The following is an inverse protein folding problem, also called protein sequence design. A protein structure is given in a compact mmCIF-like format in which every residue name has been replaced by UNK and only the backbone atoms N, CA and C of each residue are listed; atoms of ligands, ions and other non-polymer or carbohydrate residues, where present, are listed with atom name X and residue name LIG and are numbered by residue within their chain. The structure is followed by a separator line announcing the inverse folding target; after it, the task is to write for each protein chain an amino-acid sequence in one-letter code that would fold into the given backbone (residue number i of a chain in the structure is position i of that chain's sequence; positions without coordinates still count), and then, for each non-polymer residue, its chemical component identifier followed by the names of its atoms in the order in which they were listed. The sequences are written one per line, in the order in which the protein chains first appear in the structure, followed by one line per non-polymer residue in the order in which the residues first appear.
data_IF_353315330988
#
_entry.id   IF_353315330988
#
_cell.length_a   1.000
_cell.length_b   1.000
_cell.length_c   1.000
_cell.angle_alpha   90.00
_cell.angle_beta   90.00
_cell.angle_gamma   90.00
#
_symmetry.space_group_name_H-M   'P 1'
#
loop_
_entity.id
_entity.type
_entity.pdbx_description
1 polymer ?
#
# COMPACT_ATOMS: atom_id res chain seq x y z
N UNK A 1 -27.31 9.74 -10.02
CA UNK A 1 -27.81 8.87 -10.58
C UNK A 1 -28.04 8.65 -12.17
N UNK A 2 -27.33 10.10 -12.30
CA UNK A 2 -28.39 10.78 -13.90
C UNK A 2 -26.73 11.82 -14.44
N UNK A 3 -26.21 10.44 -14.86
CA UNK A 3 -24.70 11.14 -15.27
C UNK A 3 -24.09 9.99 -16.68
N UNK A 4 -25.10 9.19 -16.98
CA UNK A 4 -24.67 8.04 -18.05
C UNK A 4 -25.60 8.53 -19.27
N UNK A 5 -26.61 9.70 -19.75
CA UNK A 5 -27.29 9.62 -20.73
C UNK A 5 -27.32 10.37 -21.90
N UNK A 6 -25.84 11.19 -21.54
CA UNK A 6 -25.30 11.97 -22.65
C UNK A 6 -23.75 11.83 -23.10
N UNK A 7 -23.21 11.01 -22.90
CA UNK A 7 -22.17 9.67 -23.05
C UNK A 7 -21.90 9.19 -24.91
N UNK A 8 -20.56 9.91 -25.96
CA UNK A 8 -20.70 9.31 -27.26
C UNK A 8 -20.28 7.61 -26.37
N UNK A 9 -21.25 6.69 -27.60
CA UNK A 9 -20.21 5.39 -26.95
C UNK A 9 -19.35 5.24 -26.71
N UNK A 10 -18.48 5.90 -27.60
CA UNK A 10 -16.98 5.50 -27.54
C UNK A 10 -15.99 5.50 -26.03
N UNK A 11 -16.96 6.99 -24.94
CA UNK A 11 -16.47 7.07 -24.07
C UNK A 11 -16.97 5.95 -23.12
N UNK A 12 -18.06 5.46 -22.90
CA UNK A 12 -18.37 4.73 -22.12
C UNK A 12 -17.79 2.99 -22.49
N UNK A 13 -17.21 3.05 -23.58
CA UNK A 13 -16.53 1.64 -23.91
C UNK A 13 -14.89 2.27 -23.12
N UNK A 14 -14.46 3.47 -23.18
CA UNK A 14 -13.27 3.44 -22.67
C UNK A 14 -13.18 3.22 -21.03
N UNK A 15 -14.23 3.99 -20.78
CA UNK A 15 -14.39 3.84 -19.47
C UNK A 15 -14.41 2.42 -18.89
N UNK A 16 -14.81 1.38 -19.73
CA UNK A 16 -15.46 -0.08 -19.02
C UNK A 16 -13.67 -0.91 -19.49
N UNK A 17 -13.40 -0.42 -20.96
CA UNK A 17 -12.31 -1.24 -20.67
C UNK A 17 -11.27 -0.85 -19.78
N UNK A 18 -10.77 0.63 -19.56
CA UNK A 18 -9.42 1.14 -19.16
C UNK A 18 -10.45 0.43 -17.50
N UNK A 19 -11.03 0.58 -17.12
CA UNK A 19 -11.48 -0.11 -15.60
C UNK A 19 -11.34 -1.93 -15.13
N UNK A 20 -11.29 -2.39 -16.66
CA UNK A 20 -11.19 -3.70 -16.82
C UNK A 20 -9.59 -4.02 -16.41
N UNK A 21 -8.60 -3.40 -17.26
CA UNK A 21 -7.51 -3.45 -17.26
C UNK A 21 -6.64 -2.92 -16.23
N UNK A 22 -7.44 -1.69 -15.82
CA UNK A 22 -6.87 -1.57 -14.07
C UNK A 22 -7.22 -2.60 -12.84
N UNK A 23 -8.45 -3.12 -13.01
CA UNK A 23 -8.90 -4.34 -12.30
C UNK A 23 -7.76 -5.71 -12.46
N UNK A 24 -7.33 -6.07 -13.18
CA UNK A 24 -6.52 -7.07 -14.02
C UNK A 24 -5.38 -6.87 -13.25
N UNK A 25 -4.28 -5.64 -13.59
CA UNK A 25 -3.39 -5.33 -13.22
C UNK A 25 -3.60 -5.07 -11.39
N UNK A 26 -4.34 -4.66 -10.78
CA UNK A 26 -4.32 -4.51 -9.44
C UNK A 26 -4.53 -5.84 -8.82
N UNK A 27 -5.49 -6.56 -9.59
CA UNK A 27 -5.74 -7.82 -9.01
C UNK A 27 -4.51 -8.64 -8.53
N UNK A 28 -3.47 -8.63 -9.40
CA UNK A 28 -2.24 -9.53 -10.18
C UNK A 28 -1.68 -8.76 -9.11
N UNK A 29 -1.41 -7.47 -8.55
CA UNK A 29 -0.23 -6.50 -7.46
C UNK A 29 -0.87 -7.11 -6.50
N UNK A 30 -2.15 -7.15 -5.99
CA UNK A 30 -2.72 -7.46 -4.52
C UNK A 30 -2.48 -9.14 -4.53
N UNK A 31 -2.22 -9.83 -5.66
CA UNK A 31 -2.27 -11.68 -5.10
C UNK A 31 -1.58 -12.26 -4.61
N UNK A 32 -0.03 -11.62 -4.48
CA UNK A 32 1.09 -11.97 -3.86
C UNK A 32 1.42 -12.05 -2.89
N UNK A 33 0.88 -11.16 -1.94
CA UNK A 33 0.67 -11.02 -0.45
C UNK A 33 0.60 -12.25 0.21
N UNK A 34 -1.31 -12.72 0.15
CA UNK A 34 -1.80 -13.13 0.88
C UNK A 34 -1.35 -15.09 0.24
N UNK A 35 -0.54 -14.93 -0.87
CA UNK A 35 0.09 -15.86 -1.33
C UNK A 35 1.30 -16.24 -1.29
N UNK A 36 2.12 -15.20 -0.32
CA UNK A 36 3.42 -15.40 -0.95
C UNK A 36 3.81 -16.83 -0.50
N UNK A 37 3.59 -17.54 0.81
CA UNK A 37 3.83 -19.01 1.25
C UNK A 37 3.78 -19.78 -0.03
N UNK A 38 2.97 -19.73 -0.63
CA UNK A 38 2.46 -20.53 -2.16
C UNK A 38 3.77 -20.37 -2.92
N UNK A 39 3.80 -18.99 -2.90
CA UNK A 39 4.99 -18.99 -3.88
C UNK A 39 6.59 -19.38 -3.74
N UNK A 40 6.86 -19.39 -2.35
CA UNK A 40 8.07 -19.96 -1.46
C UNK A 40 7.86 -21.49 -1.80
N UNK A 41 6.79 -22.18 -1.45
CA UNK A 41 6.43 -23.59 -1.93
C UNK A 41 6.50 -24.09 -2.64
N UNK A 42 6.08 -23.38 -3.86
CA UNK A 42 6.17 -23.80 -5.73
C UNK A 42 7.17 -23.36 -6.02
N UNK A 43 8.59 -23.15 -5.29
CA UNK A 43 9.55 -22.13 -6.19
C UNK A 43 10.96 -23.20 -4.81
N UNK A 44 10.46 -24.19 -3.87
CA UNK A 44 11.16 -24.14 -2.74
C UNK A 44 12.36 -23.33 -1.92
N UNK A 45 11.63 -22.31 -1.52
CA UNK A 45 12.94 -21.17 -1.69
C UNK A 45 12.61 -20.76 -0.10
N UNK A 46 13.19 -20.08 0.60
CA UNK A 46 12.80 -19.69 1.79
C UNK A 46 12.45 -18.06 1.98
N UNK A 47 12.02 -17.98 3.28
CA UNK A 47 11.20 -16.62 3.56
C UNK A 47 12.46 -15.64 3.15
N UNK A 48 14.10 -15.82 4.03
CA UNK A 48 14.96 -14.75 3.21
C UNK A 48 15.22 -14.18 2.09
N UNK A 49 14.61 -15.08 1.00
CA UNK A 49 14.46 -14.99 -0.72
C UNK A 49 13.07 -14.10 -0.98
N UNK A 50 11.98 -14.39 -0.33
CA UNK A 50 10.72 -13.77 -0.73
C UNK A 50 10.52 -12.26 -1.32
N UNK A 51 11.54 -11.32 -0.12
CA UNK A 51 11.98 -9.77 -0.56
C UNK A 51 12.14 -9.79 -2.32
N UNK A 52 12.76 -10.40 -2.59
CA UNK A 52 13.14 -10.64 -4.15
C UNK A 52 11.93 -10.53 -5.21
N UNK A 53 10.66 -11.29 -4.74
CA UNK A 53 9.71 -11.45 -5.96
C UNK A 53 9.38 -9.94 -5.49
N UNK A 54 8.61 -9.13 -4.71
CA UNK A 54 8.25 -8.58 -4.08
C UNK A 54 9.08 -7.42 -5.36
N UNK A 55 10.88 -7.24 -5.11
CA UNK A 55 11.63 -6.24 -5.96
C UNK A 55 11.74 -6.31 -7.07
N UNK A 56 11.77 -7.44 -7.81
CA UNK A 56 11.47 -7.94 -9.33
C UNK A 56 10.42 -6.99 -9.81
N UNK A 57 9.60 -7.86 -9.75
CA UNK A 57 8.10 -6.58 -9.99
C UNK A 57 8.32 -5.51 -10.13
N UNK A 58 8.53 -4.49 -8.89
CA UNK A 58 8.83 -3.24 -8.45
C UNK A 58 9.69 -2.56 -9.40
N UNK A 59 11.03 -3.47 -9.53
CA UNK A 59 12.02 -2.95 -10.36
C UNK A 59 11.64 -3.17 -11.96
N UNK A 60 10.59 -3.65 -12.49
CA UNK A 60 10.18 -3.81 -13.72
C UNK A 60 9.25 -2.49 -13.90
N UNK A 61 8.47 -2.41 -13.03
CA UNK A 61 7.29 -1.14 -12.74
C UNK A 61 8.05 0.03 -12.99
N UNK A 62 9.31 0.75 -12.29
CA UNK A 62 10.40 1.40 -12.14
C UNK A 62 10.36 1.73 -13.62
N UNK A 63 11.35 0.72 -13.86
CA UNK A 63 12.49 1.00 -15.32
C UNK A 63 11.13 1.04 -16.60
N UNK A 64 9.90 0.81 -16.14
CA UNK A 64 8.81 0.89 -17.53
C UNK A 64 8.05 2.26 -17.30
N UNK A 65 8.15 2.72 -15.95
CA UNK A 65 7.61 4.04 -15.86
C UNK A 65 8.19 5.13 -16.16
N UNK A 66 9.24 5.42 -16.15
CA UNK A 66 10.65 6.07 -16.84
C UNK A 66 10.24 6.33 -18.31
N UNK A 67 10.29 4.86 -19.51
CA UNK A 67 10.04 4.93 -20.53
C UNK A 67 8.65 5.04 -21.04
N UNK A 68 7.81 4.36 -20.35
CA UNK A 68 6.45 4.79 -20.52
C UNK A 68 5.96 5.90 -21.14
N UNK A 69 6.34 7.05 -21.01
CA UNK A 69 5.83 8.74 -21.36
C UNK A 69 6.20 8.75 -22.39
N UNK A 70 7.47 8.45 -23.14
CA UNK A 70 8.37 8.62 -24.17
C UNK A 70 7.45 7.49 -25.41
N UNK A 71 7.56 5.84 -24.64
CA UNK A 71 6.74 5.53 -26.06
C UNK A 71 5.64 5.68 -26.19
N UNK A 72 4.69 6.37 -25.09
CA UNK A 72 3.08 6.55 -25.77
C UNK A 72 3.12 7.39 -26.44
N UNK A 73 4.25 8.49 -26.46
CA UNK A 73 4.37 10.04 -27.18
C UNK A 73 5.23 9.53 -28.96
N UNK A 74 5.76 8.25 -29.04
CA UNK A 74 6.15 7.58 -30.05
C UNK A 74 4.88 6.99 -30.72
N UNK A 75 4.50 5.74 -30.21
CA UNK A 75 3.74 4.72 -30.69
C UNK A 75 2.61 4.47 -30.29
N UNK A 76 1.87 5.92 -29.73
CA UNK A 76 0.30 6.15 -29.52
C UNK A 76 -0.15 5.24 -28.27
N UNK A 77 -1.15 5.75 -27.83
CA UNK A 77 -1.60 5.04 -26.46
C UNK A 77 -2.58 3.44 -27.29
N UNK A 78 -2.42 3.36 -28.31
CA UNK A 78 -3.69 2.29 -28.29
C UNK A 78 -2.71 1.22 -28.22
N UNK A 79 -1.52 1.31 -29.47
CA UNK A 79 -0.13 0.23 -29.31
C UNK A 79 0.25 0.05 -28.27
N UNK A 80 0.66 0.89 -27.15
CA UNK A 80 1.67 0.65 -25.76
C UNK A 80 0.44 -0.24 -24.70
N UNK A 81 -1.22 0.38 -24.77
CA UNK A 81 -1.46 -0.51 -24.13
C UNK A 81 -1.93 -2.30 -24.25
N UNK A 82 -1.55 -2.37 -25.73
CA UNK A 82 -1.55 -3.79 -26.35
C UNK A 82 -0.71 -4.61 -25.92
N UNK A 83 0.73 -3.75 -25.75
CA UNK A 83 1.91 -4.12 -26.36
C UNK A 83 2.46 -4.43 -24.37
N UNK A 84 2.03 -3.73 -23.63
CA UNK A 84 1.57 -3.62 -21.85
C UNK A 84 0.78 -4.83 -21.56
N UNK A 85 -0.61 -4.97 -21.88
CA UNK A 85 -0.94 -6.31 -21.95
C UNK A 85 -0.54 -7.74 -22.35
N UNK A 86 0.36 -7.65 -23.31
CA UNK A 86 0.95 -8.49 -23.71
C UNK A 86 2.23 -9.22 -23.06
N UNK A 87 2.82 -7.74 -22.90
CA UNK A 87 4.34 -8.27 -21.61
C UNK A 87 3.55 -8.59 -20.65
N UNK A 88 2.69 -8.37 -19.89
CA UNK A 88 1.82 -8.77 -18.69
C UNK A 88 1.62 -10.01 -18.87
N UNK A 89 0.86 -10.65 -19.84
CA UNK A 89 0.07 -12.08 -20.00
C UNK A 89 1.64 -12.52 -20.36
N UNK A 90 2.65 -12.40 -21.03
CA UNK A 90 4.01 -13.45 -21.31
C UNK A 90 4.33 -13.25 -19.50
N UNK A 91 4.39 -12.33 -18.86
CA UNK A 91 4.92 -11.85 -17.52
C UNK A 91 4.80 -13.34 -16.94
N UNK A 92 3.04 -13.59 -16.85
CA UNK A 92 2.38 -13.95 -15.97
C UNK A 92 2.16 -15.67 -16.42
N UNK A 93 2.46 -15.99 -17.80
CA UNK A 93 2.72 -17.03 -18.33
C UNK A 93 4.17 -17.63 -17.82
N UNK A 94 4.79 -17.04 -17.76
CA UNK A 94 6.67 -16.92 -17.48
C UNK A 94 6.36 -17.86 -16.22
N UNK A 95 5.74 -17.14 -15.31
CA UNK A 95 5.83 -17.29 -13.56
C UNK A 95 4.74 -18.35 -13.34
N UNK A 96 3.72 -18.78 -14.24
CA UNK A 96 3.05 -19.60 -14.15
C UNK A 96 3.42 -21.03 -14.05
N UNK A 97 4.57 -21.13 -15.36
CA UNK A 97 5.09 -22.53 -15.27
C UNK A 97 6.53 -22.25 -15.20
N UNK A 98 6.70 -21.04 -14.05
CA UNK A 98 8.27 -21.40 -13.51
C UNK A 98 8.82 -22.64 -12.18
N UNK A 99 9.59 -23.29 -12.25
CA UNK A 99 10.05 -24.49 -11.72
C UNK A 99 11.30 -23.76 -11.24
N UNK A 100 11.74 -22.21 -10.95
CA UNK A 100 13.08 -21.92 -10.76
C UNK A 100 12.71 -20.33 -10.31
N UNK A 101 13.51 -20.00 -9.13
CA UNK A 101 13.45 -18.69 -8.51
C UNK A 101 13.58 -17.73 -9.97
N UNK A 102 15.06 -17.86 -10.50
CA UNK A 102 15.08 -16.90 -11.47
C UNK A 102 14.01 -16.44 -12.46
N UNK A 103 13.18 -17.71 -12.91
CA UNK A 103 12.41 -17.69 -14.18
C UNK A 103 11.02 -17.32 -13.21
N UNK A 104 10.59 -17.14 -12.41
CA UNK A 104 9.85 -16.71 -11.35
C UNK A 104 9.86 -15.22 -11.39
N UNK A 105 11.12 -14.48 -10.78
CA UNK A 105 11.53 -13.29 -10.68
C UNK A 105 11.48 -12.32 -12.61
N UNK A 106 12.37 -13.24 -13.30
CA UNK A 106 11.89 -12.69 -14.65
C UNK A 106 10.51 -12.97 -14.73
N UNK A 107 9.52 -13.68 -15.24
CA UNK A 107 8.08 -12.81 -15.18
C UNK A 107 7.38 -11.97 -14.19
N UNK A 108 8.08 -11.90 -13.26
CA UNK A 108 7.54 -10.80 -12.28
C UNK A 108 8.01 -9.88 -12.51
N UNK A 109 9.53 -9.70 -13.03
CA UNK A 109 9.66 -8.42 -13.62
C UNK A 109 9.09 -7.96 -15.04
N UNK A 110 8.52 -8.74 -15.51
CA UNK A 110 7.63 -8.45 -17.19
C UNK A 110 6.15 -8.00 -16.50
N UNK A 111 5.78 -8.62 -15.85
CA UNK A 111 4.67 -8.18 -15.44
C UNK A 111 4.51 -7.02 -15.07
N UNK A 112 5.74 -6.84 -13.83
CA UNK A 112 5.59 -4.84 -13.38
C UNK A 112 5.85 -4.04 -14.32
N UNK A 113 6.29 -4.66 -15.15
CA UNK A 113 7.02 -3.70 -16.57
C UNK A 113 5.71 -3.37 -17.13
N UNK A 114 4.30 -4.43 -17.29
CA UNK A 114 3.67 -4.16 -18.84
C UNK A 114 2.56 -3.84 -17.44
N UNK A 115 2.06 -4.23 -16.05
CA UNK A 115 1.60 -3.26 -15.22
C UNK A 115 1.38 -1.68 -15.07
N UNK A 116 2.63 -1.46 -15.42
CA UNK A 116 3.51 0.29 -15.12
C UNK A 116 2.69 0.79 -16.83
N UNK A 117 3.47 0.07 -17.50
CA UNK A 117 2.97 0.89 -18.90
C UNK A 117 1.54 1.10 -18.98
N UNK A 118 1.11 -0.09 -18.81
CA UNK A 118 -0.73 -0.08 -19.31
C UNK A 118 -1.08 0.89 -18.14
N UNK A 119 -1.14 1.43 -17.14
CA UNK A 119 -1.47 2.31 -15.89
C UNK A 119 -1.12 3.79 -16.83
N UNK A 120 0.40 3.84 -17.59
CA UNK A 120 0.67 5.47 -17.82
C UNK A 120 0.13 5.31 -18.94
N UNK A 121 -0.17 4.60 -20.04
CA UNK A 121 -0.77 4.27 -21.27
C UNK A 121 -2.58 5.27 -21.21
N UNK A 122 -2.86 4.12 -19.94
CA UNK A 122 -4.51 4.66 -20.05
C UNK A 122 -4.74 5.93 -19.13
N UNK A 123 -3.87 6.56 -18.41
CA UNK A 123 -3.89 7.96 -18.02
C UNK A 123 -3.66 9.19 -19.12
N UNK A 124 -2.32 8.63 -19.75
CA UNK A 124 -2.50 9.45 -21.31
C UNK A 124 -3.60 9.20 -22.24
N UNK A 125 -3.99 8.41 -22.65
CA UNK A 125 -5.35 8.02 -23.26
C UNK A 125 -6.37 8.83 -22.91
N UNK A 126 -6.83 8.99 -21.47
CA UNK A 126 -8.00 9.64 -20.92
C UNK A 126 -7.36 11.06 -21.30
N UNK A 127 -6.00 11.58 -20.67
CA UNK A 127 -5.99 12.43 -21.06
C UNK A 127 -5.84 13.46 -22.30
N UNK A 128 -5.45 12.27 -23.63
CA UNK A 128 -6.08 12.85 -24.84
C UNK A 128 -7.56 13.18 -25.23
N UNK A 129 -8.40 11.77 -25.04
CA UNK A 129 -9.68 11.47 -25.25
C UNK A 129 -10.76 12.21 -24.61
N UNK A 130 -10.40 12.41 -23.42
CA UNK A 130 -11.27 13.36 -22.45
C UNK A 130 -11.65 14.71 -22.03
N UNK A 131 -12.61 15.53 -22.28
CA UNK A 131 -12.10 16.65 -22.16
C UNK A 131 -11.86 17.05 -20.67
N UNK A 132 -10.94 18.18 -20.63
CA UNK A 132 -10.72 18.88 -19.34
C UNK A 132 -11.35 18.62 -18.09
N UNK A 133 -12.68 19.19 -18.63
CA UNK A 133 -14.02 19.10 -17.35
C UNK A 133 -14.82 17.57 -16.75
N UNK A 134 -14.23 16.46 -17.70
CA UNK A 134 -14.41 15.21 -17.92
C UNK A 134 -13.39 14.20 -17.10
N UNK A 135 -12.00 14.95 -17.33
CA UNK A 135 -11.10 14.09 -16.88
C UNK A 135 -11.06 12.99 -15.15
N UNK A 136 -11.39 14.01 -14.48
CA UNK A 136 -11.66 13.98 -13.11
C UNK A 136 -12.53 12.47 -12.60
N UNK A 137 -13.69 12.79 -13.39
CA UNK A 137 -14.99 11.67 -13.26
C UNK A 137 -14.83 10.51 -13.75
N UNK A 138 -14.00 10.59 -15.35
CA UNK A 138 -13.02 9.68 -15.59
C UNK A 138 -12.28 8.79 -15.12
N UNK A 139 -11.21 9.26 -14.82
CA UNK A 139 -10.22 8.60 -13.63
C UNK A 139 -11.08 8.44 -12.35
N UNK A 140 -11.82 8.93 -11.88
CA UNK A 140 -12.12 8.42 -11.19
C UNK A 140 -12.92 7.26 -10.81
N UNK A 141 -13.65 7.28 -12.11
CA UNK A 141 -14.41 5.80 -12.53
C UNK A 141 -13.56 4.37 -12.46
N UNK A 142 -12.25 4.59 -13.09
CA UNK A 142 -10.93 4.00 -13.06
C UNK A 142 -10.84 3.42 -11.98
N UNK A 143 -10.59 4.68 -11.20
CA UNK A 143 -9.89 4.47 -9.98
C UNK A 143 -10.83 3.57 -8.77
N UNK A 144 -12.15 3.35 -9.18
CA UNK A 144 -12.79 2.30 -7.95
C UNK A 144 -12.25 1.21 -9.13
N UNK A 145 -11.78 0.61 -9.66
CA UNK A 145 -11.20 -0.91 -10.26
C UNK A 145 -10.20 -0.80 -9.14
N UNK A 146 -8.89 -0.03 -9.00
CA UNK A 146 -7.83 -0.08 -8.04
C UNK A 146 -8.24 -0.29 -6.87
N UNK A 147 -9.25 0.26 -6.28
CA UNK A 147 -10.05 -0.47 -4.91
C UNK A 147 -10.77 -1.87 -5.70
N UNK A 148 -11.25 -1.76 -6.03
CA UNK A 148 -11.48 -3.46 -6.26
C UNK A 148 -11.25 -4.47 -6.81
N UNK A 149 -9.96 -4.15 -7.38
CA UNK A 149 -8.39 -5.35 -7.11
C UNK A 149 -7.79 -5.19 -6.01
N UNK A 150 -7.60 -4.25 -5.49
CA UNK A 150 -7.36 -4.36 -3.72
C UNK A 150 -8.22 -4.83 -3.38
N UNK A 151 -9.66 -5.03 -3.10
CA UNK A 151 -10.42 -5.48 -1.97
C UNK A 151 -10.75 -7.12 -2.42
N UNK A 152 -10.93 -7.23 -4.17
CA UNK A 152 -11.33 -8.04 -4.40
C UNK A 152 -10.11 -9.30 -4.63
N UNK A 153 -9.38 -8.81 -5.21
CA UNK A 153 -7.70 -9.47 -5.93
C UNK A 153 -7.38 -10.66 -4.87
N UNK A 154 -6.98 -10.18 -3.60
CA UNK A 154 -6.87 -11.04 -2.76
C UNK A 154 -7.55 -12.08 -2.28
N UNK A 155 -9.22 -11.74 -2.32
CA UNK A 155 -10.20 -13.02 -1.77
C UNK A 155 -10.35 -13.87 -3.38
N UNK A 156 -10.06 -13.64 -4.65
CA UNK A 156 -10.24 -14.71 -5.19
C UNK A 156 -9.25 -15.22 -5.51
N UNK A 157 -7.94 -14.27 -5.40
CA UNK A 157 -7.12 -15.49 -5.86
C UNK A 157 -6.75 -16.62 -4.93
N UNK A 158 -6.86 -16.51 -3.03
CA UNK A 158 -6.83 -17.26 -2.47
C UNK A 158 -7.76 -18.42 -2.67
N UNK A 159 -9.22 -18.20 -2.42
CA UNK A 159 -10.35 -19.11 -2.84
C UNK A 159 -9.77 -20.14 -3.97
N UNK A 160 -9.49 -19.97 -5.48
CA UNK A 160 -9.42 -20.37 -6.60
C UNK A 160 -7.84 -21.33 -6.17
N UNK A 161 -7.08 -20.91 -5.67
CA UNK A 161 -5.40 -21.57 -5.38
C UNK A 161 -6.11 -22.54 -4.60
N UNK A 162 -6.96 -22.43 -3.53
CA UNK A 162 -7.22 -23.04 -2.33
C UNK A 162 -7.87 -24.56 -2.67
N UNK A 163 -8.75 -24.10 -4.38
CA UNK A 163 -8.88 -25.22 -4.97
C UNK A 163 -7.84 -25.94 -5.97
N UNK A 164 -7.33 -25.40 -6.72
CA UNK A 164 -6.68 -25.29 -8.30
C UNK A 164 -4.85 -25.65 -7.36
N UNK A 165 -4.34 -24.85 -8.32
CA UNK A 165 -2.85 -24.37 -7.82
C UNK A 165 -2.74 -22.98 -8.48
N UNK A 166 -1.31 -22.52 -7.94
CA UNK A 166 -0.93 -21.21 -8.03
C UNK A 166 -0.32 -21.00 -9.80
N UNK A 167 0.31 -22.18 -10.15
CA UNK A 167 -0.04 -22.15 -11.30
C UNK A 167 -0.65 -21.85 -12.75
N UNK A 168 -2.20 -22.96 -11.86
CA UNK A 168 -3.19 -22.19 -12.80
C UNK A 168 -3.98 -20.90 -12.47
N UNK A 169 -3.74 -20.45 -11.24
CA UNK A 169 -4.18 -18.48 -11.00
C UNK A 169 -3.65 -18.09 -11.75
N UNK A 170 -1.96 -18.17 -11.65
CA UNK A 170 -0.83 -17.34 -13.24
C UNK A 170 -1.20 -17.64 -14.60
N UNK A 171 -1.65 -18.63 -14.99
CA UNK A 171 -1.54 -19.11 -16.35
C UNK A 171 -3.36 -18.18 -16.85
N UNK A 172 -4.09 -18.25 -15.56
CA UNK A 172 -5.71 -17.65 -15.43
C UNK A 172 -5.63 -16.11 -15.70
N UNK A 173 -4.78 -15.54 -15.15
CA UNK A 173 -4.40 -13.90 -15.38
C UNK A 173 -3.89 -13.50 -16.63
N UNK A 174 -2.82 -14.99 -17.15
CA UNK A 174 -1.56 -14.60 -18.46
C UNK A 174 -3.29 -14.73 -19.75
N UNK A 175 -4.00 -15.58 -19.35
CA UNK A 175 -4.85 -16.12 -20.49
C UNK A 175 -6.17 -14.39 -20.80
N UNK A 176 -6.46 -14.00 -19.27
CA UNK A 176 -7.10 -13.24 -19.05
C UNK A 176 -6.41 -11.66 -19.33
N UNK A 177 -5.35 -11.78 -19.65
CA UNK A 177 -4.30 -10.19 -19.80
C UNK A 177 -4.20 -10.57 -21.71
N UNK A 178 -4.34 -11.62 -22.07
CA UNK A 178 -4.24 -12.01 -23.84
C UNK A 178 -5.24 -11.36 -24.21
N UNK A 179 -6.55 -12.01 -23.77
CA UNK A 179 -8.04 -11.68 -24.04
C UNK A 179 -7.80 -9.54 -24.01
N UNK A 180 -7.34 -9.22 -23.10
CA UNK A 180 -7.50 -7.90 -22.86
C UNK A 180 -6.26 -7.41 -23.71
N UNK A 181 -5.86 -7.84 -25.34
CA UNK A 181 -5.22 -7.50 -26.00
C UNK A 181 -6.26 -7.06 -27.04
N UNK A 182 -7.21 -7.68 -27.23
CA UNK A 182 -8.46 -7.96 -28.14
C UNK A 182 -9.06 -6.42 -27.78
N UNK A 183 -9.01 -6.39 -26.40
CA UNK A 183 -10.54 -5.59 -26.07
C UNK A 183 -9.57 -3.81 -26.21
N UNK A 184 -8.24 -3.93 -25.79
CA UNK A 184 -7.36 -3.05 -26.15
C UNK A 184 -7.50 -2.06 -27.38
N UNK A 185 -7.48 -2.96 -28.22
CA UNK A 185 -7.44 -3.13 -29.78
C UNK A 185 -9.09 -2.25 -30.46
N UNK A 186 -9.84 -2.66 -29.97
CA UNK A 186 -11.31 -2.46 -30.20
C UNK A 186 -12.26 -0.86 -29.85
N UNK A 187 -10.87 -1.09 -28.34
CA UNK A 187 -11.57 0.34 -27.20
C UNK A 187 -10.84 0.99 -28.02
N UNK A 188 -9.82 1.19 -28.13
CA UNK A 188 -9.19 3.09 -28.02
C UNK A 188 -8.94 3.01 -29.55
N UNK A 189 -9.31 4.12 -29.68
CA UNK A 189 -8.94 4.68 -31.34
C UNK A 189 -7.92 4.84 -31.00
N UNK A 190 -7.18 5.14 -32.70
CA UNK A 190 -5.74 5.64 -33.05
C UNK A 190 -5.61 7.15 -32.69
N UNK A 191 -5.26 7.60 -31.58
CA UNK A 191 -4.80 8.99 -31.67
C UNK A 191 -3.55 8.70 -32.30
N UNK A 192 -3.59 9.81 -33.17
CA UNK A 192 -2.34 10.19 -33.51
C UNK A 192 -1.32 10.58 -33.01
N UNK A 193 0.29 10.41 -32.41
CA UNK A 193 1.34 10.79 -31.89
C UNK A 193 1.05 12.30 -31.54
N UNK A 194 1.24 12.98 -30.22
CA UNK A 194 0.74 14.57 -29.78
C UNK A 194 2.37 15.27 -30.35
N UNK A 195 2.10 16.31 -30.74
CA UNK A 195 2.99 16.78 -31.58
C UNK A 195 3.69 17.52 -30.11
N UNK A 196 4.76 16.75 -29.69
CA UNK A 196 5.62 17.44 -28.22
C UNK A 196 5.48 18.65 -28.01
N UNK A 197 4.23 19.28 -27.12
CA UNK A 197 4.93 20.76 -26.30
C UNK A 197 6.10 20.20 -25.50
N UNK A 198 7.24 20.86 -25.69
CA UNK A 198 8.52 20.34 -24.56
C UNK A 198 7.91 20.44 -23.19
N UNK A 199 7.74 19.11 -22.77
CA UNK A 199 7.86 19.48 -21.03
C UNK A 199 9.04 19.95 -20.55
N UNK A 200 8.97 20.31 -18.97
CA UNK A 200 10.32 21.01 -18.94
C UNK A 200 11.23 19.55 -18.78
N UNK A 201 11.90 20.04 -19.10
CA UNK A 201 13.34 18.66 -18.96
C UNK A 201 13.11 17.53 -17.69
N UNK A 202 13.17 16.63 -17.24
CA UNK A 202 12.79 16.16 -16.62
C UNK A 202 14.22 16.64 -15.52
N UNK A 203 15.34 16.66 -16.07
CA UNK A 203 16.41 16.71 -15.43
C UNK A 203 16.25 18.39 -14.57
N UNK A 204 15.04 19.14 -14.92
CA UNK A 204 14.94 20.57 -14.38
C UNK A 204 14.09 20.51 -12.80
N UNK A 205 12.99 19.12 -13.02
CA UNK A 205 12.41 18.88 -11.81
C UNK A 205 13.72 18.25 -10.63
N UNK A 206 14.83 17.49 -11.22
CA UNK A 206 15.62 17.29 -10.59
C UNK A 206 16.69 17.62 -9.29
N UNK A 207 16.59 19.24 -10.20
CA UNK A 207 17.22 19.71 -9.62
C UNK A 207 16.52 20.63 -8.38
N UNK A 208 15.44 20.51 -8.53
CA UNK A 208 14.75 21.01 -6.86
C UNK A 208 14.99 20.29 -5.76
N UNK A 209 15.28 20.65 -4.73
CA UNK A 209 15.86 19.74 -3.35
C UNK A 209 14.73 19.99 -2.72
N UNK A 210 13.27 20.77 -2.74
CA UNK A 210 12.49 20.35 -2.51
C UNK A 210 11.48 18.69 -2.62
N UNK A 211 11.80 18.53 -4.43
CA UNK A 211 11.67 17.30 -4.81
C UNK A 211 12.15 15.97 -4.07
N UNK A 212 13.49 16.20 -3.75
CA UNK A 212 14.13 14.86 -3.45
C UNK A 212 13.47 14.44 -1.91
N UNK A 213 13.38 15.71 -1.60
CA UNK A 213 12.37 15.85 0.26
C UNK A 213 11.38 14.89 0.33
N UNK A 214 10.75 15.04 -0.64
CA UNK A 214 9.31 14.71 -1.03
C UNK A 214 9.57 13.06 -1.40
N UNK A 215 10.08 13.20 -2.27
CA UNK A 215 10.49 11.52 -3.10
C UNK A 215 11.34 10.47 -2.17
N UNK A 216 12.36 10.98 -1.39
CA UNK A 216 12.54 10.25 -0.48
C UNK A 216 11.71 9.67 0.74
N UNK A 217 10.71 11.17 1.31
CA UNK A 217 9.87 10.41 2.28
C UNK A 217 8.82 9.72 1.72
N UNK A 218 8.22 9.87 0.70
CA UNK A 218 7.31 8.84 -0.30
C UNK A 218 8.06 7.38 -0.21
N UNK A 219 9.07 7.73 -0.29
CA UNK A 219 9.68 6.09 -0.72
C UNK A 219 9.73 5.51 0.20
N UNK A 220 10.44 5.88 1.66
CA UNK A 220 10.55 5.24 2.78
C UNK A 220 9.04 5.13 3.34
N UNK A 221 8.23 5.54 3.17
CA UNK A 221 6.73 5.66 3.65
C UNK A 221 6.47 4.15 2.93
N UNK A 222 6.47 4.29 1.39
CA UNK A 222 5.94 3.67 0.53
C UNK A 222 6.36 2.23 1.01
N UNK A 223 7.72 2.29 1.13
CA UNK A 223 8.60 0.99 1.22
C UNK A 223 7.96 0.49 2.45
N UNK A 224 8.18 1.02 3.57
CA UNK A 224 7.36 0.60 4.88
C UNK A 224 5.90 -0.08 4.97
N UNK A 225 5.15 0.77 4.04
CA UNK A 225 3.51 0.08 4.12
C UNK A 225 3.71 -0.99 3.09
N UNK A 226 4.74 -0.99 2.07
CA UNK A 226 4.75 -2.22 0.92
C UNK A 226 5.00 -3.44 1.45
N UNK A 227 6.42 -3.41 2.67
CA UNK A 227 7.28 -4.50 3.02
C UNK A 227 6.20 -4.89 4.42
N UNK A 228 5.32 -4.01 4.98
CA UNK A 228 4.24 -5.05 5.84
C UNK A 228 3.08 -5.59 5.24
N UNK A 229 2.95 -4.90 3.94
CA UNK A 229 1.82 -5.75 3.40
C UNK A 229 2.10 -7.30 3.01
N UNK A 230 3.26 -6.82 2.46
CA UNK A 230 3.66 -8.60 1.70
C UNK A 230 4.08 -9.46 2.31
N UNK A 231 4.62 -9.25 3.39
CA UNK A 231 5.01 -10.10 4.45
C UNK A 231 4.22 -10.57 5.33
N UNK A 232 2.37 -10.05 5.62
CA UNK A 232 1.92 -10.00 6.72
C UNK A 232 1.24 -11.42 6.30
N UNK A 233 0.82 -11.58 4.76
CA UNK A 233 0.59 -13.00 4.50
C UNK A 233 0.84 -14.12 5.42
N UNK A 234 2.35 -14.17 5.27
CA UNK A 234 3.24 -15.43 6.09
C UNK A 234 3.62 -15.39 7.63
N UNK A 235 3.23 -13.84 8.09
CA UNK A 235 3.19 -14.07 9.57
C UNK A 235 1.70 -14.32 9.99
N UNK A 236 0.56 -14.08 9.40
CA UNK A 236 -0.50 -14.89 9.55
C UNK A 236 -0.65 -16.27 9.37
N UNK A 237 0.13 -16.84 8.33
CA UNK A 237 0.22 -18.43 8.28
C UNK A 237 1.26 -18.77 9.18
N UNK A 238 2.48 -18.61 9.67
CA UNK A 238 3.51 -18.75 10.81
C UNK A 238 2.90 -18.61 12.30
N UNK A 239 2.17 -17.58 12.83
CA UNK A 239 1.58 -17.44 13.21
C UNK A 239 0.04 -18.07 13.87
N UNK A 240 -1.22 -18.19 12.86
CA UNK A 240 -2.07 -18.87 13.16
C UNK A 240 -2.31 -19.59 12.14
N UNK A 241 -1.92 -19.98 11.56
CA UNK A 241 -2.37 -21.48 10.81
C UNK A 241 -3.18 -20.86 10.11
N UNK A 242 -3.64 -19.66 9.45
CA UNK A 242 -4.69 -19.79 8.71
C UNK A 242 -4.08 -20.07 7.04
N UNK A 243 -5.31 -20.98 6.69
CA UNK A 243 -5.66 -21.63 5.39
C UNK A 243 -5.61 -20.15 4.36
N UNK A 244 -5.43 -20.58 2.96
CA UNK A 244 -5.15 -19.89 2.46
C UNK A 244 -6.70 -18.35 2.01
N UNK A 245 -7.67 -19.71 1.95
CA UNK A 245 -8.86 -18.40 2.13
C UNK A 245 -9.08 -18.11 3.25
N UNK A 246 -8.62 -18.16 4.46
CA UNK A 246 -9.01 -17.35 5.30
C UNK A 246 -7.86 -16.25 5.51
N UNK A 247 -6.78 -16.39 4.92
CA UNK A 247 -5.38 -15.07 4.77
C UNK A 247 -6.53 -13.92 3.72
N UNK A 248 -6.94 -14.80 2.93
CA UNK A 248 -7.46 -14.11 1.70
C UNK A 248 -9.00 -12.81 2.06
N UNK A 249 -9.97 -13.49 3.14
CA UNK A 249 -10.31 -12.49 3.47
C UNK A 249 -10.04 -11.49 4.57
N UNK A 250 -8.52 -11.82 5.25
CA UNK A 250 -8.22 -10.27 6.22
C UNK A 250 -7.49 -9.54 5.26
N UNK A 251 -7.05 -10.05 4.23
CA UNK A 251 -6.82 -8.57 2.97
C UNK A 251 -7.54 -8.03 2.42
N UNK A 252 -8.95 -8.84 2.58
CA UNK A 252 -10.52 -8.04 1.81
C UNK A 252 -10.91 -7.02 2.86
N UNK A 253 -10.91 -7.71 3.86
CA UNK A 253 -10.94 -6.81 5.05
C UNK A 253 -9.93 -5.38 5.14
N UNK A 254 -9.19 -5.39 5.01
CA UNK A 254 -8.02 -4.37 5.22
C UNK A 254 -8.49 -3.88 3.59
N UNK A 255 -8.66 -4.50 2.64
CA UNK A 255 -9.04 -3.34 1.10
C UNK A 255 -9.97 -3.16 1.05
N UNK A 256 -11.25 -3.46 1.52
CA UNK A 256 -12.48 -2.58 2.04
C UNK A 256 -12.46 -1.60 3.02
N UNK A 257 -11.74 -1.45 4.34
CA UNK A 257 -11.21 -0.32 5.06
C UNK A 257 -10.38 0.79 4.25
N UNK A 258 -9.74 0.53 3.54
CA UNK A 258 -9.01 1.42 2.12
C UNK A 258 -9.89 2.19 1.29
N UNK A 259 -10.75 1.33 0.94
CA UNK A 259 -12.06 1.98 0.25
C UNK A 259 -12.94 3.18 0.81
N UNK A 260 -13.25 2.77 1.85
CA UNK A 260 -13.93 3.89 2.87
C UNK A 260 -12.98 5.28 3.09
N UNK A 261 -11.75 4.30 2.99
CA UNK A 261 -10.36 5.75 3.76
C UNK A 261 -10.09 6.49 2.79
N UNK A 262 -10.21 6.02 1.53
CA UNK A 262 -9.47 7.11 0.34
C UNK A 262 -10.58 7.96 0.26
N UNK A 263 -11.81 8.27 0.00
CA UNK A 263 -12.93 9.46 0.42
C UNK A 263 -13.12 10.13 1.61
N UNK A 264 -12.66 9.19 2.49
CA UNK A 264 -12.86 10.30 3.43
C UNK A 264 -11.71 10.70 3.95
N UNK A 265 -10.46 10.16 3.44
CA UNK A 265 -9.19 10.81 3.88
C UNK A 265 -9.40 12.56 2.61
N UNK A 266 -10.01 12.08 1.56
CA UNK A 266 -10.25 13.27 0.56
C UNK A 266 -10.81 14.65 1.30
N UNK A 267 -12.20 14.61 1.92
CA UNK A 267 -13.13 15.13 2.44
C UNK A 267 -12.69 15.64 3.84
N UNK A 268 -11.37 14.93 4.20
CA UNK A 268 -10.41 15.54 5.09
C UNK A 268 -9.77 16.57 5.01
N UNK A 269 -9.09 16.16 3.83
CA UNK A 269 -8.25 17.03 3.02
C UNK A 269 -8.58 18.00 2.41
N UNK A 270 -9.98 18.49 1.93
CA UNK A 270 -11.39 19.49 1.26
C UNK A 270 -11.07 20.25 2.17
N UNK A 271 -11.29 19.53 3.71
CA UNK A 271 -12.38 20.35 4.62
C UNK A 271 -11.14 21.18 5.86
N UNK A 272 -10.35 20.53 6.47
CA UNK A 272 -8.94 21.28 6.56
C UNK A 272 -8.03 21.89 6.40
N UNK A 273 -8.20 22.17 4.99
CA UNK A 273 -6.73 22.54 4.11
C UNK A 273 -5.58 21.68 4.03
N UNK A 274 -4.88 21.66 2.67
CA UNK A 274 -4.15 21.06 2.08
C UNK A 274 -2.46 21.11 3.06
N UNK A 275 -2.48 22.61 4.06
CA UNK A 275 -1.35 22.52 4.73
C UNK A 275 -1.76 21.26 6.26
N UNK A 276 -2.85 21.48 6.50
CA UNK A 276 -2.63 20.93 7.77
C UNK A 276 -3.10 19.24 7.87
N UNK A 277 -3.64 19.17 6.62
CA UNK A 277 -3.43 16.99 6.16
C UNK A 277 -2.33 16.93 6.35
N UNK A 278 -1.32 17.22 5.67
CA UNK A 278 -0.13 17.31 5.44
C UNK A 278 0.56 17.24 7.09
N UNK A 279 0.50 18.26 7.59
CA UNK A 279 0.81 18.37 9.05
C UNK A 279 0.10 17.05 10.09
N UNK A 280 -1.41 16.94 9.73
CA UNK A 280 -1.93 15.45 10.82
C UNK A 280 -0.87 14.51 10.51
N UNK A 281 -0.70 14.16 9.01
CA UNK A 281 0.05 12.49 8.66
C UNK A 281 1.33 13.05 9.19
N UNK A 282 2.39 13.49 9.25
CA UNK A 282 3.09 14.07 9.70
C UNK A 282 3.58 13.55 11.38
N UNK A 283 1.93 14.06 11.91
CA UNK A 283 1.54 13.67 13.28
C UNK A 283 1.00 12.31 13.71
N UNK A 284 0.65 11.68 13.02
CA UNK A 284 0.50 10.07 13.44
C UNK A 284 1.47 9.61 12.85
N UNK A 285 2.05 9.87 12.13
CA UNK A 285 4.01 9.41 11.62
C UNK A 285 4.62 9.29 13.21
N UNK A 286 4.84 10.61 13.63
CA UNK A 286 5.78 10.81 14.91
C UNK A 286 5.25 10.03 16.23
N UNK A 287 3.98 9.78 16.32
CA UNK A 287 3.18 8.66 16.90
C UNK A 287 3.55 7.54 17.03
N UNK A 288 3.61 6.89 15.98
CA UNK A 288 3.69 5.60 15.29
C UNK A 288 4.94 5.27 15.51
N UNK A 289 6.21 6.14 15.01
CA UNK A 289 7.37 6.44 15.34
C UNK A 289 7.82 6.53 17.27
N UNK A 290 7.32 7.21 17.41
CA UNK A 290 7.17 7.34 18.86
C UNK A 290 7.30 5.79 20.10
N UNK A 291 5.76 5.15 19.43
CA UNK A 291 5.53 3.90 19.84
C UNK A 291 6.72 2.45 19.31
N UNK A 292 6.90 2.56 18.10
CA UNK A 292 8.60 2.44 17.96
C UNK A 292 9.74 2.04 18.49
N UNK A 293 9.87 3.02 18.70
CA UNK A 293 11.32 3.20 19.62
C UNK A 293 10.96 1.49 20.64
N UNK A 294 12.34 1.35 20.81
CA UNK A 294 12.24 0.22 22.21
C UNK A 294 12.45 1.22 23.40
N UNK A 295 11.75 0.39 24.96
CA UNK A 295 11.94 1.04 25.84
C UNK A 295 12.86 1.85 26.50
N UNK A 296 13.96 1.20 25.85
CA UNK A 296 15.14 1.06 26.44
C UNK A 296 15.64 2.70 25.79
N UNK A 297 15.56 3.42 24.82
CA UNK A 297 15.82 4.60 24.41
C UNK A 297 14.58 5.39 24.87
N UNK A 298 13.74 5.24 25.03
CA UNK A 298 13.06 6.52 25.25
C UNK A 298 13.02 6.77 27.23
N UNK A 299 13.77 5.76 28.43
CA UNK A 299 13.98 6.41 29.18
C UNK A 299 15.17 6.85 29.17
N UNK A 300 16.63 6.85 28.23
CA UNK A 300 17.59 7.94 27.96
C UNK A 300 17.54 9.24 27.85
N UNK A 301 17.14 9.60 28.64
CA UNK A 301 16.97 11.17 28.04
C UNK A 301 16.43 12.27 29.16
N UNK A 302 17.11 12.74 30.33
CA UNK A 302 16.59 13.84 31.22
C UNK A 302 17.41 15.26 30.63
N UNK A 303 16.22 15.50 29.76
CA UNK A 303 16.02 16.48 29.59
C UNK A 303 14.68 17.00 28.90
N UNK A 304 14.15 17.85 29.88
CA UNK A 304 12.59 18.25 29.35
C UNK A 304 12.56 18.74 28.23
N UNK A 305 11.59 18.25 27.51
CA UNK A 305 11.31 18.49 26.31
C UNK A 305 9.53 18.83 26.66
N UNK A 306 9.16 20.54 26.96
CA UNK A 306 8.48 20.95 27.00
C UNK A 306 7.12 20.31 25.77
N UNK A 307 6.58 19.43 26.65
CA UNK A 307 5.46 19.09 25.88
C UNK A 307 4.13 20.42 25.69
N UNK A 308 4.56 20.99 25.13
CA UNK A 308 3.29 21.93 24.66
C UNK A 308 2.38 22.10 23.39
N UNK A 309 3.11 20.93 23.04
CA UNK A 309 1.79 20.53 21.57
C UNK A 309 1.08 19.81 21.93
N UNK A 310 1.43 18.54 22.62
CA UNK A 310 0.24 17.37 23.02
C UNK A 310 -0.70 17.61 23.84
N UNK A 311 -0.54 18.46 24.81
CA UNK A 311 -1.73 19.11 25.78
C UNK A 311 -2.91 19.56 24.84
N UNK A 312 -2.41 20.17 23.78
CA UNK A 312 -3.36 20.70 22.98
C UNK A 312 -3.65 19.46 22.21
N UNK A 313 -3.64 18.80 21.86
CA UNK A 313 -4.50 17.49 21.44
C UNK A 313 -5.57 16.73 21.94
N UNK A 314 -4.76 16.32 23.32
CA UNK A 314 -5.85 15.94 24.78
C UNK A 314 -6.71 17.09 24.81
N UNK A 315 -7.28 18.41 24.74
CA UNK A 315 -7.94 19.50 25.49
C UNK A 315 -8.98 19.43 23.72
N UNK A 316 -8.12 19.13 22.71
CA UNK A 316 -9.82 18.71 21.54
C UNK A 316 -10.36 17.53 21.56
N UNK A 317 -9.99 17.00 22.62
CA UNK A 317 -10.60 15.55 22.83
C UNK A 317 -11.70 15.10 24.02
N UNK A 318 -11.69 16.82 24.64
CA UNK A 318 -12.89 16.21 25.51
C UNK A 318 -11.84 15.88 27.00
N UNK A 319 -11.14 15.41 27.65
CA UNK A 319 -10.38 14.92 28.49
C UNK A 319 -9.65 15.91 29.07
N UNK A 320 -10.89 16.49 30.47
CA UNK A 320 -10.58 17.03 31.34
C UNK A 320 -9.27 16.58 32.02
N UNK A 321 -8.48 17.34 32.67
CA UNK A 321 -7.36 16.30 33.37
C UNK A 321 -7.84 17.05 34.97
N UNK A 322 -7.86 16.51 36.32
CA UNK A 322 -8.05 17.89 37.58
C UNK A 322 -6.77 18.39 37.39
N UNK A 323 -6.78 20.05 38.07
CA UNK A 323 -5.71 20.48 38.04
C UNK A 323 -5.18 20.39 39.68
N UNK A 324 -4.05 20.14 39.73
CA UNK A 324 -3.09 20.74 40.98
C UNK A 324 -1.94 21.66 40.76
N UNK A 325 -2.62 22.53 41.68
CA UNK A 325 -2.12 24.27 42.12
C UNK A 325 -0.49 23.80 42.52
N UNK A 326 1.01 25.11 42.08
CA UNK A 326 1.92 24.75 42.17
C UNK A 326 2.20 25.30 43.20
N UNK A 327 2.90 24.19 44.82
CA UNK A 327 3.16 24.52 46.04
C UNK A 327 4.63 24.51 45.85
N UNK A 328 5.30 25.76 45.84
CA UNK A 328 7.19 26.30 46.51
C UNK A 328 7.79 24.89 46.89
N UNK A 329 8.87 25.43 46.01
CA UNK A 329 10.44 24.85 45.92
C UNK A 329 11.32 24.64 47.76
N UNK A 330 11.21 23.96 48.06
CA UNK A 330 12.83 23.56 49.18
C UNK A 330 13.79 23.00 48.63
N UNK A 331 14.89 23.46 49.57
CA UNK A 331 16.49 22.97 48.52
C UNK A 331 16.44 21.42 49.38
N UNK A 332 16.12 20.38 48.56
CA UNK A 332 16.39 19.09 49.15
C UNK A 332 15.69 18.12 48.44
N UNK A 333 16.04 17.67 47.42
CA UNK A 333 15.50 16.90 46.16
C UNK A 333 14.94 15.03 46.74
N UNK A 334 13.84 15.36 47.91
CA UNK A 334 13.75 13.85 47.35
C UNK A 334 12.19 14.25 47.91
N UNK A 335 11.60 13.64 46.60
CA UNK A 335 10.02 13.15 46.87
C UNK A 335 9.85 11.94 47.47
N UNK A 336 9.14 11.87 49.42
CA UNK A 336 9.32 11.44 49.68
C UNK A 336 7.68 10.93 49.69
N UNK A 337 7.21 9.44 49.07
CA UNK A 337 5.94 8.86 49.54
C UNK A 337 5.72 8.76 50.53
N UNK A 338 4.69 9.41 51.26
CA UNK A 338 4.12 9.14 52.58
C UNK A 338 2.66 8.55 52.19
N UNK A 339 2.15 6.97 52.91
CA UNK A 339 1.68 6.57 53.35
C UNK A 339 0.35 6.66 53.64
N UNK A 340 -0.43 5.36 53.20
CA UNK A 340 -1.47 4.95 54.17
C UNK A 340 -1.79 3.34 53.65
N UNK A 341 -1.38 2.73 54.83
CA UNK A 341 -2.03 1.33 55.00
C UNK A 341 -3.31 1.23 55.89
N UNK A 342 -3.92 0.17 55.30
CA UNK A 342 -3.97 -1.14 56.81
C UNK A 342 -4.08 -2.51 56.71
N UNK A 343 -2.88 -2.92 57.14
CA UNK A 343 -3.22 -4.52 57.42
C UNK A 343 -3.55 -5.57 56.23
N UNK A 344 -2.52 -6.57 56.05
CA UNK A 344 -3.04 -7.83 56.10
C UNK A 344 -2.03 -8.41 56.76
N UNK A 345 -1.33 -8.87 57.86
CA UNK A 345 -0.14 -10.00 58.46
C UNK A 345 -0.39 -11.39 57.69
N UNK A 346 1.28 -11.83 56.99
CA UNK A 346 1.20 -13.07 57.13
C UNK A 346 2.92 -12.79 57.08
N UNK A 347 3.43 -13.51 57.95
CA UNK A 347 5.10 -14.34 58.57
C UNK A 347 5.97 -14.53 57.05
N UNK A 348 6.74 -14.20 57.68
CA UNK A 348 8.61 -14.22 57.04
C UNK A 348 8.58 -15.99 57.18
N UNK A 349 10.10 -16.34 56.82
CA UNK A 349 11.23 -15.66 56.03
C UNK A 349 11.58 -16.97 55.10
N UNK A 350 12.65 -16.69 53.52
CA UNK A 350 13.28 -17.73 53.20
C UNK A 350 14.12 -16.85 52.57
N UNK A 351 15.51 -16.85 51.88
CA UNK A 351 16.36 -16.61 51.06
C UNK A 351 15.89 -17.61 49.54
N UNK A 352 16.72 -16.95 48.54
CA UNK A 352 17.38 -17.99 47.22
C UNK A 352 16.85 -17.45 45.82
N UNK A 353 17.80 -16.62 45.88
CA UNK A 353 17.92 -17.22 43.48
C UNK A 353 16.95 -16.71 42.43
N UNK A 354 17.59 -15.37 42.06
CA UNK A 354 17.45 -15.64 40.56
C UNK A 354 16.91 -16.18 39.68
N UNK A 355 15.98 -15.82 38.79
CA UNK A 355 15.53 -16.06 37.81
C UNK A 355 14.01 -15.73 37.39
N UNK A 356 13.59 -14.99 36.83
CA UNK A 356 12.21 -14.47 36.20
C UNK A 356 11.42 -15.55 35.51
N UNK A 357 10.12 -15.87 35.77
CA UNK A 357 9.82 -16.68 36.12
C UNK A 357 8.52 -16.05 35.25
N UNK A 358 7.59 -16.22 34.30
CA UNK A 358 6.62 -15.62 33.58
C UNK A 358 5.61 -15.74 34.63
N UNK A 359 4.94 -14.28 34.71
CA UNK A 359 3.58 -14.13 35.11
C UNK A 359 2.50 -13.37 34.28
N UNK A 360 1.97 -14.09 33.51
CA UNK A 360 0.55 -13.64 33.12
C UNK A 360 -0.45 -12.62 33.67
N UNK A 361 -0.71 -11.53 33.49
CA UNK A 361 -1.99 -10.53 34.33
C UNK A 361 -2.22 -9.64 32.95
N UNK A 362 -2.98 -9.99 32.28
CA UNK A 362 -4.25 -9.08 31.81
C UNK A 362 -4.58 -8.27 32.93
N UNK A 363 -4.56 -6.83 32.14
CA UNK A 363 -6.21 -6.88 32.13
C UNK A 363 -6.82 -5.49 31.47
N UNK A 364 -7.78 -5.73 30.18
CA UNK A 364 -9.06 -5.60 29.72
C UNK A 364 -9.27 -4.04 29.43
N UNK A 365 -9.72 -3.70 28.38
CA UNK A 365 -10.97 -3.95 27.82
C UNK A 365 -11.77 -4.12 26.16
#
# INVERSE_FOLDING_TARGET
MTLASDRPPSQLFLIGAGWWLTLLTVADLFLVPPLLPDFLHLVKIDISQAGWIAASYQAGAAAMTLAAGSLVDRFGCRHILAASMLLFSIGEALSGISNSMTRLLLGRFLVGAGSAAASLGLIALVGRQVSYQSRGVVLGWIGTAYFAGVTFGPLISTYIVHQTSLSWLLLLFSFLGFLSIGVSLVSFSELAPGSGKSQPAFSDILKNPGFWGLAIFQMLFSAGVTAMIFFFGDWLEGTYQLDARARGWVFALGGSLSLLGAPLGGWISDSLGKRDTAGFDRSSFGAVLLDALPEDLAAGGHRSVRAGGIHRCFALLGFSCPDHTPGRTGPTGTIACAEEFPDLSVNRPGSGSDGPYLCLGFPWV
#
